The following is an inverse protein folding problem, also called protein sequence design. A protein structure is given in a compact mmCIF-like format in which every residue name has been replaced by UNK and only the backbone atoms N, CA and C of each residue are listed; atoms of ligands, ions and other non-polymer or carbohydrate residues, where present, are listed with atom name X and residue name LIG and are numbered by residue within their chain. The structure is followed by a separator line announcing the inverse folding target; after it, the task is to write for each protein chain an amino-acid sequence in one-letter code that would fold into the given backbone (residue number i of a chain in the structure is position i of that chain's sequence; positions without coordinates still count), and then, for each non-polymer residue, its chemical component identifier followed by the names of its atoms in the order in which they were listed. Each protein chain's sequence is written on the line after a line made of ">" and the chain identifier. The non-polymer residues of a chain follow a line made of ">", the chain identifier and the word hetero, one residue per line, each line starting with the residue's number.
data_IF_724429554573
#
_entry.id   IF_724429554573
#
_cell.length_a   1.000
_cell.length_b   1.000
_cell.length_c   1.000
_cell.angle_alpha   90.00
_cell.angle_beta   90.00
_cell.angle_gamma   90.00
#
_symmetry.space_group_name_H-M   'P 1'
#
loop_
_entity.id
_entity.type
_entity.pdbx_description
1 polymer ?
#
# COMPACT_ATOMS: atom_id res chain seq x y z
N UNK A 1 -20.29 -25.77 -1.92
CA UNK A 1 -20.62 -24.40 -1.26
C UNK A 1 -20.02 -23.88 -2.74
N UNK A 2 -20.74 -23.15 -2.92
CA UNK A 2 -20.80 -21.84 -4.56
C UNK A 2 -19.54 -20.88 -4.16
N UNK A 3 -18.78 -21.08 -4.74
CA UNK A 3 -17.95 -21.07 -4.96
C UNK A 3 -17.59 -19.41 -4.86
N UNK A 4 -17.50 -18.26 -4.34
CA UNK A 4 -17.55 -17.00 -4.22
C UNK A 4 -16.81 -16.03 -5.28
N UNK A 5 -17.95 -15.62 -6.46
CA UNK A 5 -16.72 -15.08 -7.33
C UNK A 5 -16.60 -12.98 -6.63
N UNK A 6 -14.83 -13.16 -7.13
CA UNK A 6 -14.55 -12.02 -6.70
C UNK A 6 -13.64 -11.35 -7.91
N UNK A 7 -13.32 -10.09 -7.97
CA UNK A 7 -12.18 -10.07 -8.82
C UNK A 7 -10.16 -9.90 -8.23
N UNK A 8 -9.88 -9.99 -8.73
CA UNK A 8 -8.15 -9.68 -8.51
C UNK A 8 -7.81 -8.04 -7.82
N UNK A 9 -8.74 -7.33 -7.89
CA UNK A 9 -8.96 -6.23 -7.38
C UNK A 9 -9.47 -6.23 -5.88
N UNK A 10 -10.64 -7.05 -5.61
CA UNK A 10 -11.30 -7.01 -4.21
C UNK A 10 -10.19 -8.09 -3.67
N UNK A 11 -9.73 -9.52 -3.73
CA UNK A 11 -8.79 -9.73 -3.21
C UNK A 11 -7.36 -9.32 -2.94
N UNK A 12 -7.07 -8.28 -3.72
CA UNK A 12 -5.77 -7.59 -3.18
C UNK A 12 -6.11 -6.52 -2.01
N UNK A 13 -6.87 -5.71 -2.44
CA UNK A 13 -7.80 -4.58 -1.13
C UNK A 13 -8.10 -5.76 0.12
N UNK A 14 -8.81 -7.25 0.15
CA UNK A 14 -8.78 -7.89 1.31
C UNK A 14 -7.47 -8.30 1.85
N UNK A 15 -6.63 -8.77 1.04
CA UNK A 15 -5.26 -9.01 1.59
C UNK A 15 -4.51 -7.80 2.20
N UNK A 16 -4.76 -6.62 1.66
CA UNK A 16 -3.57 -5.60 2.36
C UNK A 16 -4.72 -4.66 3.69
N UNK A 17 -6.14 -5.02 4.04
CA UNK A 17 -7.00 -4.94 4.72
C UNK A 17 -6.37 -6.14 6.34
N UNK A 18 -5.86 -7.00 5.73
CA UNK A 18 -5.56 -8.61 7.13
C UNK A 18 -3.80 -7.90 6.90
N UNK A 19 -3.54 -7.15 6.87
CA UNK A 19 -2.07 -6.79 7.04
C UNK A 19 -2.06 -5.68 8.41
N UNK A 20 -3.22 -5.07 9.02
CA UNK A 20 -3.48 -4.30 9.77
C UNK A 20 -4.00 -4.69 10.81
N UNK A 21 -3.54 -4.26 11.94
CA UNK A 21 -3.95 -4.98 13.18
C UNK A 21 -4.59 -3.78 13.93
N UNK A 22 -5.77 -4.35 15.05
CA UNK A 22 -6.22 -3.28 15.52
C UNK A 22 -5.18 -2.43 16.54
N UNK A 23 -6.28 -1.21 16.52
CA UNK A 23 -5.31 0.02 17.39
C UNK A 23 -4.23 0.81 16.45
N UNK A 24 -3.74 -0.29 15.42
CA UNK A 24 -3.05 0.65 14.05
C UNK A 24 -3.17 2.32 14.03
N UNK A 25 -2.06 2.84 13.82
CA UNK A 25 -2.54 4.61 13.42
C UNK A 25 -2.05 4.73 12.28
N UNK A 26 -2.70 4.37 11.14
CA UNK A 26 -2.80 4.66 9.53
C UNK A 26 -2.52 5.37 8.78
N UNK A 27 -1.46 5.88 8.04
CA UNK A 27 -1.44 6.92 7.30
C UNK A 27 -2.18 6.41 5.90
N UNK A 28 -3.15 7.20 5.51
CA UNK A 28 -4.07 6.60 4.49
C UNK A 28 -3.73 7.64 3.33
N UNK A 29 -3.80 6.98 1.83
CA UNK A 29 -4.61 8.15 0.91
C UNK A 29 -5.26 7.57 -0.08
N UNK A 30 -6.17 8.02 -0.65
CA UNK A 30 -7.02 8.14 -1.40
C UNK A 30 -7.29 6.41 -2.34
N UNK A 31 -8.07 5.64 -2.30
CA UNK A 31 -7.96 4.71 -3.68
C UNK A 31 -8.52 3.35 -2.76
N UNK A 32 -7.75 2.39 -3.29
CA UNK A 32 -7.66 1.01 -2.77
C UNK A 32 -7.28 0.59 -1.43
N UNK A 33 -6.39 1.35 -1.24
CA UNK A 33 -5.52 1.39 0.66
C UNK A 33 -6.68 1.65 1.30
N UNK A 34 -7.40 2.73 0.71
CA UNK A 34 -8.32 3.48 1.77
C UNK A 34 -9.43 2.60 1.76
N UNK A 35 -9.92 1.55 0.65
CA UNK A 35 -10.81 1.00 0.90
C UNK A 35 -9.86 -0.45 1.97
N UNK A 36 -9.22 -0.45 1.88
CA UNK A 36 -8.37 -1.71 2.65
C UNK A 36 -8.71 -1.49 4.03
N UNK A 37 -8.30 0.02 4.71
CA UNK A 37 -8.37 0.10 5.92
C UNK A 37 -9.56 0.58 6.57
N UNK A 38 -10.61 0.91 4.97
CA UNK A 38 -12.16 0.54 5.82
C UNK A 38 -13.07 -0.34 6.26
N UNK A 39 -11.82 -1.22 5.49
CA UNK A 39 -12.47 -3.13 5.13
C UNK A 39 -12.48 -3.65 6.73
N UNK A 40 -10.71 -2.98 6.97
CA UNK A 40 -10.03 -3.48 8.51
C UNK A 40 -10.96 -2.83 9.68
N UNK A 41 -11.14 -1.91 9.30
CA UNK A 41 -12.11 -1.08 10.26
C UNK A 41 -13.80 -1.35 11.06
N UNK A 42 -14.15 -2.10 9.87
CA UNK A 42 -15.19 -2.82 9.60
C UNK A 42 -15.24 -4.05 9.96
N UNK A 43 -14.20 -5.21 9.91
CA UNK A 43 -14.11 -6.17 10.31
C UNK A 43 -13.47 -6.41 11.64
N UNK A 44 -12.05 -6.87 11.08
CA UNK A 44 -11.13 -7.39 12.45
C UNK A 44 -10.43 -6.09 13.52
N UNK A 45 -10.59 -5.22 13.02
CA UNK A 45 -9.27 -3.84 13.44
C UNK A 45 -10.25 -2.16 13.85
N UNK A 46 -11.26 -2.51 14.65
CA UNK A 46 -12.62 -1.22 14.49
C UNK A 46 -12.24 -0.47 15.37
N UNK A 47 -11.18 -0.30 16.27
CA UNK A 47 -9.76 0.64 16.77
C UNK A 47 -9.30 1.59 15.81
N UNK A 48 -9.35 0.76 15.00
CA UNK A 48 -7.70 1.46 13.78
C UNK A 48 -8.10 2.89 14.00
N UNK A 49 -6.89 3.86 13.74
CA UNK A 49 -7.02 5.32 13.22
C UNK A 49 -6.30 5.79 12.16
N UNK A 50 -6.69 6.16 11.02
CA UNK A 50 -6.72 6.46 10.19
C UNK A 50 -6.42 8.32 9.80
N UNK A 51 -5.15 8.49 9.37
CA UNK A 51 -4.75 9.68 9.55
C UNK A 51 -4.58 10.09 7.55
N UNK A 52 -4.30 11.09 7.44
CA UNK A 52 -5.22 12.21 6.19
C UNK A 52 -4.44 13.03 6.40
N UNK A 53 -3.26 13.00 5.00
CA UNK A 53 -2.44 14.21 4.91
C UNK A 53 -3.02 15.29 4.97
N UNK A 54 -4.25 16.16 4.60
CA UNK A 54 -4.95 17.22 4.71
C UNK A 54 -5.03 17.37 6.16
N UNK A 55 -4.69 16.63 7.34
CA UNK A 55 -4.76 17.16 8.71
C UNK A 55 -5.79 16.26 9.68
N UNK A 56 -6.93 15.54 8.84
CA UNK A 56 -8.13 14.97 9.12
C UNK A 56 -7.64 13.76 9.35
N UNK A 57 -8.04 13.10 11.61
CA UNK A 57 -7.31 12.31 12.02
C UNK A 57 -8.65 11.77 12.45
N UNK A 58 -8.95 10.03 12.35
CA UNK A 58 -9.95 9.20 13.09
C UNK A 58 -10.83 9.48 11.79
N UNK A 59 -11.03 9.64 10.98
CA UNK A 59 -12.17 10.16 10.06
C UNK A 59 -13.00 9.13 9.85
N UNK A 60 -14.37 9.11 10.31
CA UNK A 60 -15.51 7.90 9.67
C UNK A 60 -16.78 8.66 8.85
N UNK A 61 -16.60 9.11 7.64
CA UNK A 61 -17.21 9.53 6.04
C UNK A 61 -18.25 8.15 6.19
N UNK A 62 -19.22 9.27 5.90
CA UNK A 62 -20.66 8.47 5.54
C UNK A 62 -20.45 7.48 4.16
N UNK A 63 -19.63 7.99 3.24
CA UNK A 63 -19.08 7.16 1.79
C UNK A 63 -17.63 7.47 2.11
N UNK A 64 -16.75 6.76 1.00
CA UNK A 64 -14.89 7.08 0.94
C UNK A 64 -15.32 8.64 0.31
N UNK A 65 -13.99 9.49 0.25
CA UNK A 65 -13.32 10.54 -0.05
C UNK A 65 -12.80 10.30 -1.40
N UNK A 66 -13.00 11.11 -2.25
CA UNK A 66 -12.74 11.84 -3.41
C UNK A 66 -10.97 11.51 -3.77
N UNK A 67 -10.91 12.53 -2.94
CA UNK A 67 -9.27 12.96 -3.12
C UNK A 67 -9.21 13.33 -1.31
N UNK A 68 -8.03 13.76 -1.30
CA UNK A 68 -7.21 13.88 0.16
C UNK A 68 -8.22 15.40 0.75
N UNK A 69 -8.47 16.31 0.47
CA UNK A 69 -9.18 17.41 0.12
C UNK A 69 -10.37 17.40 0.50
N UNK A 70 -11.32 16.04 0.68
CA UNK A 70 -12.17 15.99 0.28
C UNK A 70 -13.02 16.05 1.77
N UNK A 71 -14.34 17.46 1.84
CA UNK A 71 -14.83 17.66 3.16
C UNK A 71 -15.44 16.64 4.11
N UNK A 72 -15.72 15.22 3.19
CA UNK A 72 -16.25 14.35 4.32
C UNK A 72 -15.58 13.09 5.00
N UNK A 73 -14.00 13.58 4.65
CA UNK A 73 -13.36 13.43 5.76
C UNK A 73 -13.29 13.95 7.11
N UNK A 74 -13.71 15.09 7.22
CA UNK A 74 -14.11 15.51 8.89
C UNK A 74 -15.38 15.41 9.60
N UNK A 75 -16.04 14.41 8.76
CA UNK A 75 -16.88 14.02 9.51
C UNK A 75 -16.91 12.61 10.29
N UNK A 76 -17.27 12.47 11.76
CA UNK A 76 -16.60 11.92 12.71
C UNK A 76 -15.71 11.87 13.00
N UNK A 77 -14.70 12.69 12.39
CA UNK A 77 -13.19 12.60 12.56
C UNK A 77 -12.50 13.37 14.33
N UNK A 78 -11.70 12.30 14.99
CA UNK A 78 -11.61 12.58 16.26
C UNK A 78 -10.92 13.97 16.03
N UNK A 79 -10.10 14.72 15.14
CA UNK A 79 -9.15 16.09 15.09
C UNK A 79 -9.15 16.57 14.29
N UNK A 80 -8.80 17.44 13.61
CA UNK A 80 -8.61 18.02 12.41
C UNK A 80 -7.61 19.16 13.27
N UNK A 81 -6.65 18.84 12.32
CA UNK A 81 -4.76 19.65 12.70
C UNK A 81 -4.35 20.34 11.39
N UNK A 82 -3.46 20.75 11.21
CA UNK A 82 -2.61 21.04 10.00
C UNK A 82 -1.81 19.82 9.26
N UNK A 83 -1.37 19.93 8.34
CA UNK A 83 -0.46 19.21 7.30
C UNK A 83 0.29 19.13 7.85
N UNK A 84 0.74 20.18 8.61
CA UNK A 84 2.46 20.11 9.34
C UNK A 84 2.34 19.51 10.65
N UNK A 85 1.53 20.13 11.47
CA UNK A 85 1.15 18.60 12.49
C UNK A 85 0.98 17.00 12.32
N UNK A 86 0.96 16.55 11.13
CA UNK A 86 0.73 15.23 10.91
C UNK A 86 1.84 15.01 10.29
N UNK A 87 2.97 15.74 9.76
CA UNK A 87 4.43 15.00 9.36
C UNK A 87 5.18 15.19 10.45
N UNK A 88 4.96 16.80 10.81
CA UNK A 88 6.25 16.90 12.20
C UNK A 88 5.88 16.42 13.73
N UNK A 89 5.00 16.49 13.85
CA UNK A 89 4.15 15.94 15.23
C UNK A 89 3.62 14.51 15.40
N UNK A 90 3.09 14.01 13.95
CA UNK A 90 2.55 12.76 14.50
C UNK A 90 3.80 11.58 13.47
N UNK A 91 4.42 11.73 11.99
CA UNK A 91 4.66 10.95 11.51
C UNK A 91 6.24 10.68 11.75
N UNK A 92 6.85 12.42 11.68
CA UNK A 92 8.23 11.85 12.59
C UNK A 92 8.39 11.82 13.76
N UNK A 93 7.36 11.58 14.59
CA UNK A 93 7.68 11.36 15.96
C UNK A 93 7.22 9.86 16.41
N UNK A 94 6.78 8.96 15.12
CA UNK A 94 7.05 7.57 15.20
C UNK A 94 5.03 7.15 15.56
N UNK A 95 4.58 8.13 15.63
CA UNK A 95 3.31 7.82 16.00
C UNK A 95 2.33 7.34 14.75
N UNK A 96 3.21 6.66 13.64
CA UNK A 96 2.33 6.07 13.05
C UNK A 96 3.00 4.57 12.51
N UNK A 97 1.90 4.15 12.76
CA UNK A 97 2.15 2.41 12.78
C UNK A 97 2.65 1.62 10.93
N UNK A 98 1.05 2.30 10.43
CA UNK A 98 1.51 1.81 8.93
C UNK A 98 1.12 3.01 7.83
N UNK A 99 1.95 2.89 6.71
CA UNK A 99 1.61 3.59 5.38
C UNK A 99 1.73 2.90 4.50
N UNK A 100 0.54 3.13 3.30
CA UNK A 100 -0.26 2.20 2.49
C UNK A 100 0.08 3.29 1.07
N UNK A 101 0.98 2.79 0.03
CA UNK A 101 1.62 3.35 -0.64
C UNK A 101 1.49 2.65 -2.31
N UNK A 102 1.49 3.58 -3.04
CA UNK A 102 1.85 3.21 -4.45
C UNK A 102 2.69 4.07 -5.36
N UNK A 103 2.96 2.82 -6.53
CA UNK A 103 3.69 4.16 -7.74
C UNK A 103 3.68 3.14 -8.82
N UNK A 104 4.51 3.94 -9.52
CA UNK A 104 4.51 3.74 -11.00
C UNK A 104 5.43 2.34 -11.50
N UNK A 105 6.30 2.39 -10.65
CA UNK A 105 7.64 1.55 -10.55
C UNK A 105 8.13 0.89 -8.78
N UNK A 106 8.37 -0.44 -9.06
CA UNK A 106 8.87 -0.96 -7.51
C UNK A 106 9.83 -1.88 -7.86
N UNK A 107 11.04 -1.57 -7.11
CA UNK A 107 12.23 -2.52 -7.56
C UNK A 107 12.46 -3.59 -6.43
N UNK A 108 13.49 -4.34 -6.89
CA UNK A 108 13.98 -5.37 -6.08
C UNK A 108 14.08 -5.46 -4.13
N UNK A 109 14.45 -3.77 -4.41
CA UNK A 109 14.18 -3.68 -2.49
C UNK A 109 13.12 -3.07 -2.25
N UNK A 110 12.17 -2.37 -3.01
CA UNK A 110 11.25 -2.00 -2.65
C UNK A 110 11.28 -0.26 -2.51
N UNK A 111 11.86 0.11 -3.24
CA UNK A 111 12.14 1.29 -3.74
C UNK A 111 10.78 1.51 -4.92
N UNK A 112 10.34 2.96 -4.37
CA UNK A 112 9.12 3.48 -5.12
C UNK A 112 9.39 4.57 -6.41
N UNK A 113 9.17 4.39 -7.20
CA UNK A 113 9.22 5.89 -8.54
C UNK A 113 7.59 5.94 -8.81
N UNK A 114 7.48 7.56 -8.67
CA UNK A 114 6.31 7.80 -9.11
C UNK A 114 6.85 9.42 -9.47
N UNK A 115 7.77 9.80 -9.92
CA UNK A 115 8.03 10.97 -10.23
C UNK A 115 8.35 10.75 -12.16
N UNK A 116 8.84 9.98 -12.23
CA UNK A 116 9.60 9.89 -13.88
C UNK A 116 9.84 8.78 -14.42
N UNK A 117 9.43 8.48 -16.17
CA UNK A 117 9.40 7.30 -16.66
C UNK A 117 10.71 7.85 -17.74
N UNK A 118 11.64 7.40 -18.32
CA UNK A 118 12.81 7.57 -18.71
C UNK A 118 13.61 8.69 -17.72
N UNK A 119 14.26 9.63 -18.79
CA UNK A 119 15.79 10.38 -18.23
C UNK A 119 14.86 11.80 -17.51
N UNK A 120 15.42 12.27 -16.23
CA UNK A 120 14.51 12.96 -15.12
C UNK A 120 14.67 14.70 -16.15
N UNK A 121 15.45 14.86 -17.32
CA UNK A 121 15.60 15.93 -17.98
C UNK A 121 14.67 15.86 -18.93
N UNK A 122 14.50 14.89 -19.65
CA UNK A 122 13.63 14.56 -20.73
C UNK A 122 12.86 13.41 -20.78
N UNK A 123 11.70 13.17 -20.03
CA UNK A 123 10.97 12.28 -19.20
C UNK A 123 10.24 11.89 -20.72
N UNK A 124 9.96 10.62 -20.82
CA UNK A 124 8.84 10.19 -21.68
C UNK A 124 7.55 10.13 -20.84
N UNK A 125 7.36 10.14 -19.48
CA UNK A 125 6.33 10.28 -18.89
C UNK A 125 6.60 11.42 -17.16
N UNK A 126 5.37 12.13 -17.11
CA UNK A 126 6.04 13.09 -16.09
C UNK A 126 4.66 12.41 -15.49
N UNK A 127 5.10 11.70 -13.54
CA UNK A 127 4.52 11.58 -12.69
C UNK A 127 4.42 12.14 -11.99
N UNK A 128 3.20 12.24 -10.88
CA UNK A 128 2.46 13.12 -10.00
C UNK A 128 3.90 13.93 -9.12
N UNK A 129 4.90 13.01 -8.83
CA UNK A 129 5.90 12.93 -7.82
C UNK A 129 5.37 12.25 -6.66
N UNK A 130 6.28 12.78 -5.13
CA UNK A 130 6.74 11.99 -4.24
C UNK A 130 5.08 12.23 -3.30
N UNK A 131 4.49 13.53 -3.28
CA UNK A 131 3.64 13.73 -2.10
C UNK A 131 4.20 13.65 -1.03
N UNK A 132 3.56 13.02 0.08
CA UNK A 132 4.22 12.67 1.49
C UNK A 132 4.70 11.25 1.79
N UNK A 133 5.03 10.64 0.12
CA UNK A 133 5.10 9.16 0.63
C UNK A 133 6.56 9.22 0.65
N UNK A 134 7.71 9.93 0.01
CA UNK A 134 9.15 9.89 0.56
C UNK A 134 9.26 10.23 2.07
N UNK A 135 8.06 10.76 3.17
CA UNK A 135 8.25 11.15 4.56
C UNK A 135 7.53 9.67 5.19
N UNK A 136 6.45 8.92 4.60
CA UNK A 136 5.85 8.40 5.11
C UNK A 136 6.95 6.97 4.68
N UNK A 137 7.82 6.51 3.48
CA UNK A 137 8.47 5.66 3.42
C UNK A 137 9.59 5.91 4.62
N UNK A 138 10.26 7.25 5.11
CA UNK A 138 11.33 7.44 5.92
C UNK A 138 10.60 7.24 7.50
N UNK A 139 9.07 7.03 7.65
CA UNK A 139 9.27 7.51 9.10
C UNK A 139 7.91 6.75 9.93
N UNK A 140 7.11 6.58 8.85
CA UNK A 140 6.56 5.21 9.25
C UNK A 140 6.95 3.92 9.68
N UNK A 141 6.35 3.66 10.88
CA UNK A 141 7.08 2.20 11.49
C UNK A 141 6.76 0.73 10.10
N UNK A 142 5.76 0.25 9.33
CA UNK A 142 6.29 -0.16 8.44
C UNK A 142 5.16 0.29 7.41
N UNK A 143 5.90 0.28 5.91
CA UNK A 143 5.10 0.69 4.55
C UNK A 143 4.75 -1.13 3.73
N UNK A 144 3.75 -0.47 3.37
CA UNK A 144 3.44 -1.82 2.50
C UNK A 144 2.72 -1.16 1.14
N UNK A 145 3.30 -1.76 0.19
CA UNK A 145 2.21 -1.45 -1.51
C UNK A 145 1.47 -1.94 -2.04
N UNK A 146 0.50 -1.49 -2.32
CA UNK A 146 -0.39 -2.05 -2.83
C UNK A 146 -0.30 -1.94 -4.76
N UNK A 147 -0.44 -2.76 -5.49
CA UNK A 147 -0.15 -2.59 -7.14
C UNK A 147 -0.71 -3.62 -7.90
N UNK A 148 -1.09 -3.66 -8.90
CA UNK A 148 -1.52 -5.03 -10.14
C UNK A 148 0.21 -5.49 -10.39
N UNK A 149 0.88 -6.92 -10.65
CA UNK A 149 2.21 -7.39 -10.44
C UNK A 149 2.34 -7.44 -11.98
N UNK A 150 2.81 -6.25 -13.16
CA UNK A 150 2.86 -6.52 -13.73
C UNK A 150 4.46 -5.93 -14.08
N UNK A 151 5.40 -6.48 -15.33
CA UNK A 151 6.81 -6.45 -15.74
C UNK A 151 7.14 -4.69 -15.73
N UNK A 152 6.24 -4.08 -16.37
CA UNK A 152 6.58 -2.73 -16.51
C UNK A 152 6.86 -2.00 -15.23
N UNK A 153 6.17 -3.14 -14.14
CA UNK A 153 5.91 -2.01 -12.79
C UNK A 153 6.74 -2.44 -11.65
N UNK A 154 7.80 -3.90 -11.98
CA UNK A 154 8.16 -3.92 -11.33
C UNK A 154 9.83 -4.60 -11.91
N UNK A 155 10.66 -3.26 -12.36
CA UNK A 155 11.98 -3.17 -12.82
C UNK A 155 12.72 -3.74 -12.14
N UNK A 156 14.18 -3.66 -12.18
CA UNK A 156 15.23 -4.89 -11.02
C UNK A 156 15.59 -3.43 -10.71
N UNK A 157 15.85 -2.38 -11.25
CA UNK A 157 16.09 -0.87 -10.20
C UNK A 157 14.92 0.25 -10.89
N UNK A 158 14.32 0.79 -10.08
CA UNK A 158 13.71 1.91 -10.27
C UNK A 158 14.50 3.01 -11.54
N UNK A 159 13.88 4.10 -12.32
CA UNK A 159 14.06 4.92 -12.79
C UNK A 159 14.46 6.16 -12.22
N UNK A 160 13.73 6.28 -11.25
CA UNK A 160 14.17 7.50 -10.25
C UNK A 160 13.11 6.97 -8.87
N UNK A 161 13.95 6.98 -7.54
CA UNK A 161 13.78 6.94 -6.46
C UNK A 161 13.07 8.06 -5.84
N UNK A 162 11.52 7.94 -5.83
CA UNK A 162 10.77 8.71 -5.24
C UNK A 162 10.35 8.56 -3.89
N UNK A 163 10.61 7.51 -3.17
CA UNK A 163 10.15 6.63 -2.05
C UNK A 163 10.83 5.47 -1.12
N UNK A 164 12.05 5.73 -0.68
CA UNK A 164 12.85 4.73 -0.23
C UNK A 164 12.53 3.30 0.47
N UNK A 165 12.57 2.26 -0.18
CA UNK A 165 12.48 0.81 0.37
C UNK A 165 13.48 0.71 0.94
N UNK A 166 14.81 -0.54 0.74
CA UNK A 166 15.41 -0.65 1.69
C UNK A 166 17.11 -0.04 1.22
N UNK A 167 16.55 1.02 -0.08
CA UNK A 167 17.96 1.58 -0.92
C UNK A 167 18.37 0.99 -1.88
N UNK A 168 19.62 0.13 -1.62
CA UNK A 168 20.58 -1.43 -1.94
C UNK A 168 20.67 -1.99 -1.33
N UNK A 169 20.00 -2.50 -0.53
CA UNK A 169 19.86 -3.40 0.65
C UNK A 169 20.03 -3.40 2.35
N UNK A 170 19.84 -4.31 3.25
CA UNK A 170 20.19 -4.38 4.53
C UNK A 170 21.18 -3.40 4.87
N UNK A 171 20.73 -2.29 5.81
CA UNK A 171 21.74 -1.57 7.13
C UNK A 171 21.71 -0.20 5.78
N UNK A 172 21.76 -0.06 4.71
CA UNK A 172 21.55 1.15 3.95
C UNK A 172 20.38 2.05 4.65
N UNK A 173 19.35 1.70 4.59
CA UNK A 173 18.14 2.62 5.94
C UNK A 173 18.94 3.37 6.89
N UNK A 174 19.74 2.46 7.57
CA UNK A 174 20.11 3.21 9.02
C UNK A 174 21.10 4.51 8.43
N UNK A 175 21.99 3.58 7.58
CA UNK A 175 23.22 4.31 7.14
C UNK A 175 22.61 6.28 6.38
N UNK A 176 21.46 6.05 6.02
CA UNK A 176 20.65 7.08 5.74
C UNK A 176 20.00 7.89 6.30
N UNK A 177 19.74 7.17 7.50
CA UNK A 177 19.47 8.44 8.50
C UNK A 177 17.81 7.99 8.57
N UNK A 178 17.05 6.78 8.04
CA UNK A 178 15.72 6.84 7.77
C UNK A 178 15.41 5.88 9.03
N UNK A 179 14.38 6.14 10.09
CA UNK A 179 13.87 5.62 10.89
C UNK A 179 12.77 4.86 11.09
N UNK A 180 11.95 4.51 9.87
CA UNK A 180 11.05 3.40 9.63
C UNK A 180 11.73 1.72 9.43
N UNK A 181 11.01 1.11 9.24
CA UNK A 181 11.27 -0.25 9.13
C UNK A 181 11.50 -0.59 7.53
N UNK A 182 11.07 0.56 6.96
CA UNK A 182 10.87 0.01 4.96
C UNK A 182 9.63 -0.55 4.87
N UNK A 183 9.48 -1.21 3.24
CA UNK A 183 8.60 -1.54 2.91
C UNK A 183 8.33 -3.12 3.23
N UNK A 184 7.60 -3.19 4.33
CA UNK A 184 7.60 -4.59 4.80
C UNK A 184 6.51 -5.09 4.04
N UNK A 185 5.87 -5.21 2.86
CA UNK A 185 5.70 -6.16 2.35
C UNK A 185 4.88 -5.23 0.53
N UNK A 186 4.59 -6.16 -0.61
CA UNK A 186 3.96 -5.52 -1.77
C UNK A 186 3.08 -6.51 -1.84
N UNK A 187 1.77 -6.41 -1.70
CA UNK A 187 0.49 -7.02 -1.88
C UNK A 187 -0.10 -7.05 -3.56
N UNK A 188 -0.05 -7.73 -4.13
CA UNK A 188 -0.24 -7.72 -6.09
C UNK A 188 -1.99 -8.54 -6.16
N UNK A 189 -2.08 -8.44 -7.35
CA UNK A 189 -3.06 -9.01 -7.57
C UNK A 189 -2.73 -11.03 -8.05
N UNK A 190 -1.44 -10.71 -7.46
CA UNK A 190 -0.87 -12.40 -8.05
C UNK A 190 -0.45 -12.87 -6.35
N UNK A 191 -0.20 -12.40 -5.72
CA UNK A 191 0.26 -12.85 -4.00
C UNK A 191 1.36 -11.83 -3.45
N UNK A 192 2.31 -11.92 -2.49
CA UNK A 192 2.39 -11.28 -1.62
C UNK A 192 4.02 -10.97 -1.51
N UNK A 193 4.71 -10.14 -2.00
CA UNK A 193 6.45 -10.02 -1.88
C UNK A 193 6.57 -9.33 -0.45
N UNK A 194 7.48 -10.03 0.02
CA UNK A 194 8.52 -9.80 1.57
C UNK A 194 9.56 -9.51 1.45
N UNK A 195 10.50 -8.44 2.66
CA UNK A 195 11.95 -8.56 2.35
C UNK A 195 12.45 -9.73 2.90
N UNK A 196 13.75 -10.11 2.54
CA UNK A 196 14.48 -11.05 3.32
C UNK A 196 15.64 -10.76 3.72
N UNK A 197 16.16 -11.11 4.61
CA UNK A 197 17.06 -10.88 5.71
C UNK A 197 18.22 -9.85 4.83
N UNK A 198 18.17 -9.16 3.31
CA UNK A 198 19.08 -8.89 2.62
C UNK A 198 18.05 -7.68 2.23
N UNK A 199 17.33 -7.80 2.74
CA UNK A 199 16.04 -6.46 2.35
C UNK A 199 15.56 -6.52 0.76
N UNK A 200 16.04 -7.72 0.28
CA UNK A 200 15.32 -8.01 -1.37
C UNK A 200 13.92 -8.88 -1.50
N UNK A 201 13.05 -8.20 -1.90
CA UNK A 201 11.44 -8.65 -2.29
C UNK A 201 11.52 -9.91 -2.52
N UNK A 202 10.95 -10.91 -1.73
CA UNK A 202 10.79 -12.40 -2.47
C UNK A 202 9.45 -12.38 -2.23
N UNK A 203 9.14 -13.91 -3.08
CA UNK A 203 7.41 -14.11 -3.20
C UNK A 203 7.56 -15.29 -1.81
N UNK A 204 6.26 -14.76 -0.63
CA UNK A 204 6.08 -15.39 0.26
C UNK A 204 4.80 -15.96 0.38
N UNK A 205 3.90 -15.27 -0.44
CA UNK A 205 2.30 -15.75 -0.33
C UNK A 205 2.23 -15.63 -1.91
N UNK A 206 1.22 -16.45 -2.89
CA UNK A 206 0.51 -16.42 -3.65
C UNK A 206 -0.87 -16.62 -3.06
N UNK A 207 -1.86 -15.89 -4.23
CA UNK A 207 -3.61 -16.09 -4.27
C UNK A 207 -3.60 -17.21 -4.76
N UNK A 208 -5.04 -17.59 -4.38
CA UNK A 208 -5.34 -19.35 -4.85
C UNK A 208 -5.66 -19.09 -6.31
N UNK A 209 -5.05 -20.08 -7.13
CA UNK A 209 -4.62 -20.60 -8.53
C UNK A 209 -4.20 -19.46 -9.02
N UNK A 210 -3.09 -19.15 -8.09
CA UNK A 210 -1.74 -17.95 -8.87
C UNK A 210 -0.59 -18.98 -8.44
N UNK A 211 0.37 -18.97 -9.64
CA UNK A 211 1.62 -19.66 -9.28
C UNK A 211 2.90 -18.99 -9.70
N UNK A 212 3.81 -19.35 -8.72
CA UNK A 212 5.52 -18.19 -8.96
C UNK A 212 5.64 -18.13 -10.07
N UNK A 213 5.37 -19.05 -11.51
CA UNK A 213 5.99 -18.89 -12.46
C UNK A 213 5.46 -17.13 -13.02
N UNK A 214 3.65 -17.42 -12.91
CA UNK A 214 3.04 -16.01 -13.33
C UNK A 214 4.27 -14.76 -12.42
N UNK A 215 4.00 -14.92 -11.22
CA UNK A 215 5.07 -13.83 -10.08
C UNK A 215 6.21 -14.03 -11.40
N UNK A 216 7.24 -14.76 -11.62
CA UNK A 216 8.46 -14.47 -12.32
C UNK A 216 8.70 -13.36 -13.28
N UNK A 217 7.49 -14.36 -14.57
CA UNK A 217 7.43 -13.88 -15.54
C UNK A 217 7.30 -11.98 -15.54
N UNK A 218 6.09 -11.60 -15.19
CA UNK A 218 5.92 -10.13 -14.57
C UNK A 218 6.35 -9.56 -13.52
N UNK A 219 7.69 -10.27 -13.30
CA UNK A 219 9.32 -9.38 -12.45
C UNK A 219 10.55 -9.29 -13.27
N UNK A 220 11.02 -8.18 -13.05
CA UNK A 220 12.45 -7.30 -14.08
C UNK A 220 13.31 -7.91 -13.69
N UNK A 221 13.65 -9.18 -12.31
CA UNK A 221 14.36 -9.57 -11.72
C UNK A 221 14.59 -10.98 -11.72
N UNK A 222 15.50 -11.52 -11.20
CA UNK A 222 15.19 -12.99 -10.98
C UNK A 222 14.83 -13.14 -9.77
N UNK A 223 13.29 -13.15 -9.58
CA UNK A 223 12.57 -13.28 -8.20
C UNK A 223 12.78 -14.70 -7.10
N UNK A 224 13.34 -14.36 -6.29
CA UNK A 224 13.54 -14.98 -5.32
C UNK A 224 12.01 -15.62 -4.97
N UNK A 225 11.80 -16.87 -4.61
CA UNK A 225 10.76 -17.65 -4.12
C UNK A 225 10.79 -17.77 -2.38
N UNK A 226 10.48 -18.07 -1.41
CA UNK A 226 10.63 -18.37 -0.09
C UNK A 226 10.18 -19.82 -0.25
N UNK A 227 11.33 -20.84 0.69
CA UNK A 227 11.05 -21.52 0.71
C UNK A 227 9.71 -22.71 1.50
N UNK A 228 8.63 -21.86 1.74
CA UNK A 228 7.73 -22.02 2.07
C UNK A 228 6.53 -20.50 1.60
N UNK A 229 6.25 -21.23 0.58
CA UNK A 229 4.67 -20.11 0.06
C UNK A 229 3.46 -20.31 0.60
N UNK A 230 3.05 -19.67 1.24
CA UNK A 230 1.78 -19.64 1.38
C UNK A 230 0.53 -19.51 0.96
N UNK A 231 -0.46 -19.67 0.93
CA UNK A 231 -1.45 -19.96 0.13
C UNK A 231 -2.27 -18.67 0.71
N UNK A 232 -2.81 -17.60 0.36
CA UNK A 232 -3.46 -16.74 1.28
C UNK A 232 -5.24 -17.31 0.99
N UNK A 233 -5.65 -16.44 2.58
CA UNK A 233 -7.09 -16.84 2.53
C UNK A 233 -8.14 -16.42 1.49
N UNK A 234 -8.86 -17.13 1.08
CA UNK A 234 -10.60 -16.73 0.43
C UNK A 234 -11.01 -15.73 0.90
N UNK A 235 -11.36 -14.77 -0.10
CA UNK A 235 -12.32 -13.65 0.50
C UNK A 235 -13.87 -14.17 0.99
N UNK A 236 -13.90 -13.73 2.14
CA UNK A 236 -15.72 -14.09 2.71
C UNK A 236 -16.25 -13.21 1.99
N UNK A 237 -18.23 -14.25 2.07
CA UNK A 237 -18.91 -13.01 1.59
C UNK A 237 -18.91 -12.10 2.33
N UNK A 238 -19.00 -11.57 4.01
CA UNK A 238 -19.10 -10.51 4.66
C UNK A 238 -18.08 -9.59 4.11
N UNK A 239 -16.91 -10.13 3.88
CA UNK A 239 -15.76 -9.02 3.26
C UNK A 239 -16.26 -8.48 1.78
N UNK A 240 -16.31 -9.12 1.11
CA UNK A 240 -17.19 -8.93 -0.52
C UNK A 240 -18.44 -8.03 -0.22
N UNK A 241 -19.21 -8.50 0.84
CA UNK A 241 -20.18 -7.60 0.89
C UNK A 241 -20.26 -5.98 1.56
N UNK A 242 -19.69 -5.77 3.01
CA UNK A 242 -18.71 -4.63 3.12
C UNK A 242 -17.96 -3.72 1.95
N UNK A 243 -17.73 -4.65 1.18
CA UNK A 243 -16.73 -3.87 0.15
C UNK A 243 -17.73 -3.11 -1.20
N UNK A 244 -18.41 -4.28 -1.39
CA UNK A 244 -19.42 -3.63 -2.64
C UNK A 244 -20.56 -2.76 -2.24
N UNK A 245 -21.20 -2.88 -1.30
CA UNK A 245 -22.71 -2.68 -0.64
C UNK A 245 -22.08 -1.51 0.33
N UNK A 246 -21.58 -0.70 0.81
CA UNK A 246 -21.10 -0.22 1.95
C UNK A 246 -19.86 0.80 1.59
N UNK A 247 -18.72 0.48 1.44
CA UNK A 247 -17.60 0.98 0.75
C UNK A 247 -17.53 1.58 0.14
N UNK A 248 -18.00 0.58 -1.34
CA UNK A 248 -17.67 1.16 -2.90
C UNK A 248 -19.44 0.58 -4.03
N UNK A 249 -20.21 0.95 -3.37
CA UNK A 249 -21.75 0.86 -3.89
C UNK A 249 -21.71 1.12 -5.44
N UNK A 250 -21.00 2.05 -5.92
CA UNK A 250 -20.76 3.10 -7.36
C UNK A 250 -19.89 2.36 -8.32
N UNK A 251 -19.06 1.34 -7.37
CA UNK A 251 -17.70 0.74 -7.60
C UNK A 251 -16.68 1.71 -8.61
N UNK A 252 -16.46 3.09 -8.07
CA UNK A 252 -15.31 3.93 -8.25
C UNK A 252 -14.30 3.69 -8.08
N UNK A 253 -13.84 2.55 -6.94
CA UNK A 253 -12.49 2.37 -7.04
C UNK A 253 -12.47 0.24 -7.27
N UNK A 254 -12.99 0.24 -7.23
CA UNK A 254 -13.15 -1.67 -7.41
C UNK A 254 -12.88 -2.03 -8.84
N UNK A 255 -13.97 -0.72 -9.46
CA UNK A 255 -14.08 -0.93 -11.02
C UNK A 255 -12.49 -0.39 -11.57
N UNK A 256 -11.93 0.16 -11.13
CA UNK A 256 -10.65 1.24 -11.45
C UNK A 256 -11.51 2.64 -12.73
N UNK A 257 -10.88 3.53 -12.20
CA UNK A 257 -11.01 4.61 -13.76
C UNK A 257 -10.64 3.61 -14.88
N UNK A 258 -10.79 3.48 -15.88
CA UNK A 258 -10.84 3.00 -17.03
C UNK A 258 -9.51 3.98 -17.69
#
# INVERSE_FOLDING_TARGET
>A
MSEIAYSSAELMIVNAARLLQDGDVVFVGVGQPNLACNLAKRTHAPNLVMIYEAGVIGAEPARLPLSIGDPTLVSGSLSVVSMYDIFANYLQRGNVDVGFMGGAQIDKYGNINATVIGGYDHPKVRLPGSGGSQEIAAWANRCYIMTPHQKRRFPEKVEFMTSAGFIGGSGDREKAGLRGRGMLGVVTDIGMLEPDETGEMILTALHPGKTAQEAKTNTGWDLKVAPQVRVTELVTENELRILREELDPTGIYLKGTA
#
